data_IF_284531172735
#
_entry.id   IF_284531172735
#
_cell.length_a   1.000
_cell.length_b   1.000
_cell.length_c   1.000
_cell.angle_alpha   90.00
_cell.angle_beta   90.00
_cell.angle_gamma   90.00
#
_symmetry.space_group_name_H-M   'P 1'
#
loop_
_entity.id
_entity.type
_entity.pdbx_description
1 polymer ?
#
# COMPACT_ATOMS: atom_id res chain seq x y z
N UNK A 1 -8.27 12.99 -42.05
CA UNK A 1 -9.34 14.55 -40.88
C UNK A 1 -9.41 13.01 -39.70
N UNK A 2 -9.35 13.13 -38.71
CA UNK A 2 -9.29 12.53 -37.39
C UNK A 2 -9.54 13.20 -36.43
N UNK A 3 -10.40 14.40 -36.55
CA UNK A 3 -10.74 15.24 -34.97
C UNK A 3 -10.69 14.70 -33.69
N UNK A 4 -9.67 14.17 -33.08
CA UNK A 4 -9.15 13.84 -32.03
C UNK A 4 -8.35 14.41 -31.42
N UNK A 5 -8.56 16.18 -31.33
CA UNK A 5 -8.14 16.68 -30.12
C UNK A 5 -9.26 18.09 -29.35
N UNK A 6 -10.15 16.93 -28.62
CA UNK A 6 -10.65 17.67 -27.47
C UNK A 6 -9.91 17.94 -26.62
N UNK A 7 -9.00 18.74 -26.65
CA UNK A 7 -8.04 19.07 -25.57
C UNK A 7 -8.81 19.56 -24.25
N UNK A 8 -9.14 18.78 -23.63
CA UNK A 8 -9.98 18.94 -21.97
C UNK A 8 -9.05 20.13 -21.38
N UNK A 9 -9.83 21.52 -21.58
CA UNK A 9 -8.81 22.58 -20.97
C UNK A 9 -8.86 22.65 -19.56
N UNK A 10 -8.30 22.12 -18.84
CA UNK A 10 -7.76 22.04 -17.13
C UNK A 10 -7.88 23.61 -16.68
N UNK A 11 -7.43 24.70 -17.59
CA UNK A 11 -7.22 25.95 -16.80
C UNK A 11 -8.38 26.54 -16.88
N UNK A 12 -9.79 26.15 -17.17
CA UNK A 12 -11.12 26.63 -16.88
C UNK A 12 -11.53 26.36 -15.37
N UNK A 13 -11.65 27.70 -14.25
CA UNK A 13 -12.20 27.15 -13.34
C UNK A 13 -13.54 26.34 -13.02
N UNK A 14 -14.38 26.38 -14.09
CA UNK A 14 -15.48 25.21 -14.74
C UNK A 14 -14.68 23.99 -14.15
N UNK A 15 -14.04 23.54 -15.23
CA UNK A 15 -13.31 22.02 -15.28
C UNK A 15 -12.55 21.73 -13.88
N UNK A 16 -12.25 22.87 -13.50
CA UNK A 16 -11.53 22.39 -11.97
C UNK A 16 -12.40 22.02 -10.61
N UNK A 17 -13.90 23.15 -11.10
CA UNK A 17 -15.20 22.56 -10.28
C UNK A 17 -15.66 21.35 -10.19
N UNK A 18 -15.82 20.79 -11.86
CA UNK A 18 -16.51 19.50 -12.58
C UNK A 18 -15.70 17.79 -12.13
N UNK A 19 -14.10 18.43 -11.94
CA UNK A 19 -13.79 17.76 -11.55
C UNK A 19 -13.52 17.18 -10.28
N UNK A 20 -13.50 18.34 -8.92
CA UNK A 20 -14.05 18.60 -7.78
C UNK A 20 -15.34 17.57 -7.53
N UNK A 21 -16.33 18.05 -8.08
CA UNK A 21 -17.41 17.42 -8.15
C UNK A 21 -17.46 15.71 -8.39
N UNK A 22 -16.66 15.44 -9.39
CA UNK A 22 -16.97 13.91 -9.86
C UNK A 22 -15.95 13.29 -8.87
N UNK A 23 -14.92 13.73 -8.33
CA UNK A 23 -14.08 13.11 -7.57
C UNK A 23 -14.81 12.82 -6.34
N UNK A 24 -15.83 13.71 -6.23
CA UNK A 24 -17.04 13.63 -4.52
C UNK A 24 -18.13 12.41 -5.05
N UNK A 25 -18.87 12.56 -6.23
CA UNK A 25 -19.53 11.85 -6.82
C UNK A 25 -18.98 9.99 -6.75
N UNK A 26 -17.57 10.17 -7.05
CA UNK A 26 -17.20 8.40 -7.19
C UNK A 26 -16.69 7.73 -5.86
N UNK A 27 -16.39 9.44 -4.89
CA UNK A 27 -16.29 8.44 -3.34
C UNK A 27 -17.24 8.62 -2.49
N UNK A 28 -18.23 9.20 -2.87
CA UNK A 28 -20.21 8.87 -2.11
C UNK A 28 -20.53 7.25 -2.66
N UNK A 29 -20.00 7.50 -4.39
CA UNK A 29 -20.60 6.45 -4.45
C UNK A 29 -20.30 4.77 -4.28
N UNK A 30 -18.89 4.87 -4.44
CA UNK A 30 -18.15 3.98 -3.14
C UNK A 30 -18.41 3.75 -2.15
N UNK A 31 -18.24 5.10 -1.38
CA UNK A 31 -18.64 4.62 -0.01
C UNK A 31 -20.08 3.78 0.56
N UNK A 32 -20.91 4.40 -0.36
CA UNK A 32 -22.42 3.99 -0.22
C UNK A 32 -21.94 2.00 -0.68
N UNK A 33 -21.28 1.95 -1.56
CA UNK A 33 -21.25 0.44 -1.89
C UNK A 33 -20.70 -0.20 -0.75
N UNK A 34 -19.38 0.05 -0.57
CA UNK A 34 -18.51 -0.11 1.08
C UNK A 34 -19.55 -0.23 2.00
N UNK A 35 -19.76 0.33 2.29
CA UNK A 35 -21.19 0.09 3.89
C UNK A 35 -21.98 -0.81 3.21
N UNK A 36 -22.83 -0.76 1.96
CA UNK A 36 -23.81 -1.89 1.95
C UNK A 36 -23.37 -3.32 1.86
N UNK A 37 -21.79 -3.46 1.70
CA UNK A 37 -21.04 -5.03 1.17
C UNK A 37 -20.53 -5.18 3.04
N UNK A 38 -20.71 -4.09 4.30
CA UNK A 38 -20.23 -4.25 5.32
C UNK A 38 -18.63 -3.41 5.36
N UNK A 39 -18.08 -3.15 4.46
CA UNK A 39 -17.27 -1.84 4.55
C UNK A 39 -17.18 -0.89 5.24
N UNK A 40 -18.22 -0.46 6.66
CA UNK A 40 -18.45 0.39 7.32
C UNK A 40 -17.35 1.36 7.65
N UNK A 41 -15.93 1.18 7.90
CA UNK A 41 -14.98 1.84 8.09
C UNK A 41 -13.70 2.02 7.01
N UNK A 42 -14.33 1.34 5.91
CA UNK A 42 -12.60 1.69 4.85
C UNK A 42 -12.53 3.16 4.67
N UNK A 43 -11.49 3.45 4.47
CA UNK A 43 -10.66 4.52 3.98
C UNK A 43 -9.91 4.28 2.46
N UNK A 44 -10.92 5.07 1.97
CA UNK A 44 -9.99 5.12 0.78
C UNK A 44 -8.40 5.96 0.99
N UNK A 45 -7.37 5.38 0.38
CA UNK A 45 -6.33 5.60 0.66
C UNK A 45 -6.15 7.52 -0.16
N UNK A 46 -4.84 7.92 0.42
CA UNK A 46 -4.42 9.69 -0.01
C UNK A 46 -3.67 9.42 -0.83
N UNK A 47 -4.24 9.78 -1.70
CA UNK A 47 -3.32 9.61 -2.96
C UNK A 47 -2.20 11.37 -3.00
N UNK A 48 -2.37 12.21 -1.90
CA UNK A 48 -1.80 13.30 -2.18
C UNK A 48 -0.51 12.82 -0.89
N UNK A 49 -1.18 12.29 0.16
CA UNK A 49 -0.35 11.83 1.31
C UNK A 49 1.16 10.89 0.35
N UNK A 50 0.58 9.90 -0.28
CA UNK A 50 0.95 9.12 -1.04
C UNK A 50 2.56 9.74 -1.80
N UNK A 51 2.13 10.47 -2.25
CA UNK A 51 3.07 11.37 -3.62
C UNK A 51 3.97 11.87 -2.58
N UNK A 52 3.69 12.69 -1.61
CA UNK A 52 4.19 13.50 -0.78
C UNK A 52 5.56 12.25 -0.25
N UNK A 53 4.91 11.45 -0.14
CA UNK A 53 6.12 10.27 0.94
C UNK A 53 7.45 9.85 -0.13
N UNK A 54 6.96 9.57 -1.70
CA UNK A 54 7.52 9.45 -2.30
C UNK A 54 8.42 10.39 -3.36
N UNK A 55 7.92 11.68 -3.17
CA UNK A 55 8.53 12.82 -4.32
C UNK A 55 10.12 12.45 -3.97
N UNK A 56 10.67 12.22 -2.99
CA UNK A 56 11.61 12.50 -2.33
C UNK A 56 13.31 11.56 -2.58
N UNK A 57 12.23 10.68 -3.55
CA UNK A 57 13.09 9.52 -4.04
C UNK A 57 12.77 8.63 -5.34
N UNK A 58 11.38 9.32 -5.68
CA UNK A 58 10.49 9.18 -6.98
C UNK A 58 10.01 10.20 -7.72
N UNK A 59 10.47 10.63 -8.74
CA UNK A 59 10.03 12.22 -9.47
C UNK A 59 8.75 11.86 -9.48
N UNK A 60 7.82 12.62 -9.31
CA UNK A 60 6.29 12.54 -9.35
C UNK A 60 5.75 12.26 -11.44
N UNK A 61 6.63 12.83 -11.94
CA UNK A 61 6.27 12.88 -13.41
C UNK A 61 6.77 11.58 -13.99
N UNK A 62 7.24 10.81 -13.52
CA UNK A 62 7.68 9.39 -14.24
C UNK A 62 6.56 8.25 -14.33
N UNK A 63 6.10 8.20 -15.45
CA UNK A 63 4.77 7.50 -15.57
C UNK A 63 5.36 6.16 -16.28
N UNK A 64 4.43 4.96 -15.83
CA UNK A 64 4.90 3.86 -16.30
C UNK A 64 5.02 2.71 -14.80
N UNK A 65 3.89 1.70 -14.81
CA UNK A 65 3.33 0.55 -13.50
C UNK A 65 3.01 1.36 -12.51
N UNK A 66 3.27 0.96 -11.30
CA UNK A 66 2.75 2.05 -10.32
C UNK A 66 3.34 3.29 -10.11
N UNK A 67 4.63 3.48 -10.94
CA UNK A 67 5.20 4.99 -11.02
C UNK A 67 5.76 5.06 -9.09
N UNK A 68 5.67 6.13 -8.61
CA UNK A 68 6.27 6.61 -7.18
C UNK A 68 5.51 5.51 -6.80
N UNK A 69 4.19 5.43 -6.40
CA UNK A 69 3.49 4.30 -5.51
C UNK A 69 3.83 3.02 -4.99
N UNK A 70 4.91 2.43 -5.77
CA UNK A 70 5.21 1.51 -5.09
C UNK A 70 6.21 1.96 -4.13
N UNK A 71 7.20 2.71 -3.86
CA UNK A 71 8.23 3.82 -3.20
C UNK A 71 7.48 4.00 -2.11
N UNK A 72 6.25 5.11 -2.38
CA UNK A 72 5.16 5.27 -1.57
C UNK A 72 4.73 3.93 -0.52
N UNK A 73 4.08 2.94 -1.18
CA UNK A 73 3.42 2.05 0.05
C UNK A 73 4.73 1.70 0.53
N UNK A 74 5.71 1.51 0.22
CA UNK A 74 6.93 0.67 1.40
C UNK A 74 7.04 1.29 2.31
N UNK A 75 7.09 2.96 2.00
CA UNK A 75 7.56 4.15 2.77
C UNK A 75 6.49 4.06 3.99
N UNK A 76 5.24 3.92 3.11
CA UNK A 76 3.89 4.33 3.82
C UNK A 76 3.91 3.12 5.07
N UNK A 77 3.80 1.80 4.69
CA UNK A 77 3.89 1.12 5.17
C UNK A 77 5.36 0.57 6.37
N UNK A 78 6.07 1.28 6.53
CA UNK A 78 6.79 1.36 7.46
C UNK A 78 6.38 2.67 8.70
N UNK A 79 6.34 3.45 8.34
CA UNK A 79 5.75 5.04 8.75
C UNK A 79 4.70 4.70 9.94
N UNK A 80 3.56 3.89 8.78
CA UNK A 80 1.83 3.66 9.54
C UNK A 80 2.14 2.30 10.15
N UNK A 81 3.21 1.55 10.32
CA UNK A 81 3.47 0.23 10.33
C UNK A 81 2.23 -0.86 10.04
N UNK A 82 1.90 -0.88 8.79
CA UNK A 82 0.86 -1.49 8.11
C UNK A 82 1.39 -3.12 8.20
N UNK A 83 2.52 -3.45 7.86
CA UNK A 83 3.21 -4.77 7.66
C UNK A 83 4.37 -4.77 7.67
N UNK A 84 4.83 -6.49 8.49
CA UNK A 84 6.37 -6.72 8.28
C UNK A 84 6.84 -7.30 7.70
N UNK A 85 6.30 -7.01 6.02
CA UNK A 85 7.30 -7.59 5.12
C UNK A 85 5.86 -6.87 3.94
N UNK A 86 6.51 -6.52 2.91
CA UNK A 86 5.99 -6.28 1.64
C UNK A 86 6.53 -6.46 0.51
N UNK A 87 5.84 -7.41 -0.33
CA UNK A 87 5.92 -7.85 -1.51
C UNK A 87 5.43 -7.65 -2.99
N UNK A 88 6.48 -6.69 -3.80
CA UNK A 88 6.12 -6.02 -4.93
C UNK A 88 6.30 -7.53 -5.57
N UNK A 89 5.15 -7.71 -6.63
CA UNK A 89 5.19 -9.17 -7.65
C UNK A 89 5.01 -8.49 -8.66
N UNK A 90 5.77 -8.66 -9.51
CA UNK A 90 5.59 -8.19 -11.18
C UNK A 90 6.36 -8.95 -11.99
N UNK A 91 5.74 -8.61 -13.35
CA UNK A 91 6.16 -9.56 -14.61
C UNK A 91 7.64 -9.47 -14.57
N UNK A 92 7.83 -10.59 -15.44
CA UNK A 92 9.96 -9.92 -15.79
C UNK A 92 9.91 -9.37 -16.40
N UNK A 93 11.10 -8.52 -16.21
CA UNK A 93 11.06 -7.39 -17.30
C UNK A 93 10.74 -5.63 -17.51
N UNK A 94 9.34 -5.53 -16.27
CA UNK A 94 8.43 -4.33 -16.19
C UNK A 94 9.85 -3.50 -15.75
N UNK A 95 10.12 -2.85 -16.97
CA UNK A 95 11.61 -1.98 -16.88
C UNK A 95 11.21 -1.12 -15.41
N UNK A 96 9.54 -0.29 -15.40
CA UNK A 96 9.19 0.93 -14.45
C UNK A 96 9.62 0.34 -13.16
N UNK A 97 9.30 -1.36 -12.64
CA UNK A 97 9.23 -1.77 -11.34
C UNK A 97 10.68 -2.29 -11.24
N UNK A 98 11.10 -3.32 -12.15
CA UNK A 98 12.06 -4.10 -11.78
C UNK A 98 13.72 -3.13 -12.14
N UNK A 99 13.37 -1.88 -12.95
CA UNK A 99 14.91 -1.37 -12.71
C UNK A 99 14.90 -0.01 -12.10
N UNK A 100 13.53 0.39 -12.14
CA UNK A 100 13.72 1.58 -11.66
C UNK A 100 13.15 1.23 -10.12
N UNK A 101 12.04 1.22 -10.18
CA UNK A 101 11.61 0.90 -8.66
C UNK A 101 12.92 0.50 -7.66
N UNK A 102 13.08 -1.15 -7.80
CA UNK A 102 13.91 -1.65 -7.44
C UNK A 102 15.36 -0.96 -6.78
N UNK A 103 16.09 -0.38 -7.44
CA UNK A 103 16.80 0.66 -7.44
C UNK A 103 16.84 1.58 -6.32
N UNK A 104 15.15 2.35 -6.85
CA UNK A 104 15.03 3.51 -5.44
C UNK A 104 15.15 2.65 -4.13
N UNK A 105 14.31 1.42 -4.38
CA UNK A 105 14.02 1.13 -3.29
C UNK A 105 15.29 0.40 -2.36
N UNK A 106 16.32 -0.16 -2.96
CA UNK A 106 17.88 -0.19 -2.43
C UNK A 106 17.77 1.29 -1.21
N UNK A 107 17.33 2.46 -1.81
CA UNK A 107 17.92 3.64 -0.94
C UNK A 107 17.15 3.57 -0.04
N UNK A 108 15.36 3.44 -0.32
CA UNK A 108 14.32 3.78 0.85
C UNK A 108 14.74 2.63 1.44
N UNK A 109 14.91 1.63 1.59
CA UNK A 109 15.28 0.31 2.53
C UNK A 109 17.03 0.67 3.47
N UNK A 110 17.62 1.55 2.65
CA UNK A 110 19.00 1.66 3.03
C UNK A 110 18.18 2.81 4.35
N UNK A 111 17.23 4.13 3.81
CA UNK A 111 16.98 4.94 4.97
C UNK A 111 15.90 4.60 6.23
N UNK A 112 15.15 3.41 5.80
CA UNK A 112 14.28 2.91 6.60
C UNK A 112 14.79 1.53 6.93
N UNK A 113 15.52 1.16 7.85
CA UNK A 113 16.07 0.19 7.94
C UNK A 113 14.95 -1.08 8.91
N UNK A 114 13.95 -1.12 8.91
CA UNK A 114 12.67 -1.73 9.21
C UNK A 114 12.12 -1.98 7.82
N UNK A 115 12.09 -1.40 7.18
CA UNK A 115 11.16 -1.63 5.77
C UNK A 115 12.27 -3.61 5.70
N UNK A 116 11.30 -4.17 5.35
CA UNK A 116 11.11 -5.52 4.71
C UNK A 116 10.19 -5.79 3.35
N UNK A 117 11.04 -4.80 2.63
CA UNK A 117 10.81 -5.43 1.19
C UNK A 117 11.56 -6.95 0.31
N UNK A 118 11.04 -6.92 -0.28
CA UNK A 118 10.75 -7.74 -1.39
C UNK A 118 10.17 -8.03 -2.64
N UNK A 119 11.28 -7.90 -3.57
CA UNK A 119 11.48 -7.90 -5.04
C UNK A 119 11.12 -9.14 -5.94
N UNK A 120 10.11 -9.48 -6.29
CA UNK A 120 9.79 -11.22 -7.03
C UNK A 120 9.22 -10.86 -8.34
N UNK A 121 10.11 -11.64 -9.28
CA UNK A 121 9.82 -11.17 -10.59
C UNK A 121 9.07 -12.85 -11.15
N UNK A 122 7.95 -12.90 -11.39
CA UNK A 122 7.12 -13.84 -12.36
C UNK A 122 7.50 -14.30 -13.77
N UNK A 123 7.75 -15.48 -13.88
CA UNK A 123 8.68 -16.33 -14.90
C UNK A 123 9.82 -15.66 -15.73
N UNK A 124 10.32 -14.59 -14.37
CA UNK A 124 11.90 -14.06 -14.93
C UNK A 124 12.59 -15.33 -13.51
N UNK A 125 12.35 -15.92 -12.25
CA UNK A 125 13.17 -16.54 -11.22
C UNK A 125 12.60 -17.88 -11.51
N UNK A 126 14.03 -18.58 -11.09
CA UNK A 126 13.88 -20.08 -11.07
C UNK A 126 12.75 -20.55 -9.83
N UNK A 127 12.12 -21.95 -9.77
CA UNK A 127 11.40 -22.09 -8.57
C UNK A 127 12.03 -22.09 -7.11
N UNK A 128 13.25 -22.62 -7.11
CA UNK A 128 13.91 -22.89 -5.44
C UNK A 128 14.34 -21.65 -5.48
N UNK A 129 14.85 -20.84 -6.15
CA UNK A 129 15.44 -19.05 -5.89
C UNK A 129 14.16 -18.07 -5.51
N UNK A 130 13.17 -18.04 -5.81
CA UNK A 130 11.93 -17.65 -5.45
C UNK A 130 11.30 -18.32 -4.05
N UNK A 131 10.87 -19.60 -4.14
CA UNK A 131 10.69 -20.35 -2.63
C UNK A 131 11.65 -19.73 -1.66
N UNK A 132 12.78 -19.97 -1.64
CA UNK A 132 13.85 -19.63 -0.79
C UNK A 132 13.94 -18.22 -0.24
N UNK A 133 13.93 -17.66 -0.84
CA UNK A 133 13.61 -15.54 -0.60
C UNK A 133 12.42 -15.48 -0.04
N UNK A 134 11.50 -16.09 -0.63
CA UNK A 134 10.21 -15.66 -0.15
C UNK A 134 9.72 -16.05 1.63
N UNK A 135 10.50 -17.59 1.39
CA UNK A 135 10.67 -18.14 2.76
C UNK A 135 11.65 -17.23 3.95
N UNK A 136 12.66 -17.16 3.17
CA UNK A 136 13.60 -15.87 4.04
C UNK A 136 12.86 -14.92 5.09
N UNK A 137 12.42 -14.17 3.65
CA UNK A 137 10.98 -12.61 3.88
C UNK A 137 10.41 -13.42 5.16
N UNK A 138 9.40 -14.37 4.61
CA UNK A 138 8.17 -14.83 5.93
C UNK A 138 8.67 -15.25 7.38
N UNK A 139 9.80 -15.41 6.91
CA UNK A 139 10.60 -16.15 8.35
C UNK A 139 10.86 -14.70 9.30
N UNK A 140 11.65 -13.63 8.72
CA UNK A 140 12.14 -12.72 9.17
C UNK A 140 10.53 -12.07 9.63
N UNK A 141 9.18 -11.68 8.38
CA UNK A 141 8.21 -11.16 9.21
C UNK A 141 7.65 -11.95 9.95
N UNK A 142 7.50 -12.68 10.15
CA UNK A 142 7.05 -13.55 11.51
C UNK A 142 7.47 -13.49 12.52
N UNK A 143 8.62 -13.41 12.56
CA UNK A 143 9.93 -13.44 14.03
C UNK A 143 9.22 -11.59 14.61
N UNK A 144 9.41 -10.41 13.63
CA UNK A 144 9.19 -9.07 13.75
C UNK A 144 7.31 -9.04 14.41
N UNK A 145 6.50 -9.96 13.56
CA UNK A 145 5.16 -9.76 14.05
C UNK A 145 5.01 -10.98 15.40
N UNK A 146 5.30 -11.55 15.39
CA UNK A 146 5.19 -12.26 16.93
C UNK A 146 5.90 -11.18 18.39
N UNK A 147 7.31 -10.82 17.89
CA UNK A 147 7.73 -9.61 18.97
C UNK A 147 6.81 -8.68 19.23
N UNK A 148 6.51 -8.33 18.07
CA UNK A 148 5.09 -7.20 18.68
C UNK A 148 3.72 -7.44 19.02
N UNK A 149 3.66 -8.80 18.82
CA UNK A 149 2.04 -9.36 20.04
C UNK A 149 2.54 -9.85 21.07
N UNK A 150 3.77 -10.36 21.62
CA UNK A 150 4.08 -10.75 22.44
C UNK A 150 4.35 -9.51 22.94
N UNK A 151 4.79 -8.53 22.99
CA UNK A 151 4.34 -6.81 23.85
C UNK A 151 2.97 -5.86 24.14
N UNK A 152 2.26 -6.72 23.41
CA UNK A 152 0.75 -6.33 23.78
C UNK A 152 0.21 -6.81 25.27
N UNK A 153 -0.13 -5.61 25.49
CA UNK A 153 -1.27 -6.37 26.66
C UNK A 153 -2.95 -6.74 26.64
N UNK A 154 -2.85 -8.21 26.05
CA UNK A 154 -3.95 -9.06 26.08
C UNK A 154 -4.89 -8.67 26.80
N UNK A 155 -6.06 -8.19 26.67
CA UNK A 155 -7.65 -7.63 27.59
C UNK A 155 -7.79 -9.14 27.73
N UNK A 156 -8.32 -9.37 29.23
CA UNK A 156 -9.25 -10.44 29.48
C UNK A 156 -10.04 -11.11 29.00
N UNK A 157 -11.06 -9.97 28.22
CA UNK A 157 -12.44 -10.58 27.58
C UNK A 157 -11.61 -9.88 26.08
N UNK A 158 -11.73 -10.74 24.65
CA UNK A 158 -11.69 -10.53 23.73
C UNK A 158 -12.93 -10.41 23.04
N UNK A 159 -13.84 -9.48 22.62
CA UNK A 159 -14.73 -9.19 21.98
C UNK A 159 -14.92 -10.08 20.32
N UNK A 160 -16.19 -10.63 20.23
CA UNK A 160 -16.62 -11.79 19.19
C UNK A 160 -16.39 -11.31 17.82
N UNK A 161 -16.77 -9.94 17.62
CA UNK A 161 -16.46 -8.52 16.61
C UNK A 161 -14.91 -9.15 16.22
N UNK A 162 -14.26 -9.07 16.55
CA UNK A 162 -12.63 -9.31 16.85
C UNK A 162 -12.90 -10.47 15.47
N UNK A 163 -13.31 -11.93 15.23
CA UNK A 163 -13.71 -12.97 14.31
C UNK A 163 -14.56 -12.98 13.68
N UNK A 164 -14.54 -11.63 13.37
CA UNK A 164 -15.56 -11.21 11.85
C UNK A 164 -14.21 -10.82 10.58
N UNK A 165 -14.40 -11.10 9.60
CA UNK A 165 -13.38 -11.21 8.84
C UNK A 165 -13.47 -9.39 7.82
N UNK A 166 -14.87 -9.09 8.68
CA UNK A 166 -15.52 -7.59 8.17
C UNK A 166 -15.01 -6.55 8.84
N UNK A 167 -14.19 -7.07 10.31
CA UNK A 167 -14.25 -6.37 11.37
C UNK A 167 -12.86 -5.35 10.70
N UNK A 168 -13.37 -3.81 10.70
CA UNK A 168 -11.96 -3.13 10.38
C UNK A 168 -11.35 -2.16 11.50
N UNK A 169 -10.55 -2.50 12.20
CA UNK A 169 -9.99 -2.23 13.34
C UNK A 169 -9.11 -1.11 12.78
N UNK A 170 -9.77 -0.09 14.14
CA UNK A 170 -8.31 1.59 13.55
C UNK A 170 -7.14 1.37 14.97
N UNK A 171 -6.24 1.13 14.33
CA UNK A 171 -5.07 1.57 15.17
C UNK A 171 -3.53 2.05 14.81
N UNK A 172 -2.97 2.47 15.04
CA UNK A 172 -1.57 3.18 14.75
C UNK A 172 -0.54 1.93 15.04
N UNK A 173 -1.17 0.79 15.60
CA UNK A 173 -0.60 -0.68 15.65
C UNK A 173 0.17 -1.46 14.28
N UNK A 174 1.25 -2.38 13.80
CA UNK A 174 1.31 -3.27 12.83
C UNK A 174 0.75 -4.17 13.11
N UNK A 175 0.92 -5.04 11.63
CA UNK A 175 0.10 -5.91 10.82
C UNK A 175 -1.40 -6.38 11.63
N UNK A 176 -1.93 -7.12 11.56
CA UNK A 176 -3.64 -7.41 11.54
C UNK A 176 -3.87 -7.62 12.96
N UNK A 177 -2.63 -8.40 13.13
CA UNK A 177 -3.08 -9.25 14.97
C UNK A 177 -2.83 -7.94 16.29
N UNK A 178 -1.71 -7.23 15.86
CA UNK A 178 -1.60 -6.36 16.52
C UNK A 178 -2.65 -4.78 16.66
N UNK A 179 -3.00 -4.65 15.69
CA UNK A 179 -3.97 -4.06 15.46
C UNK A 179 -5.23 -4.40 16.15
N UNK A 180 -5.75 -5.56 15.80
CA UNK A 180 -6.91 -5.90 15.84
C UNK A 180 -6.99 -5.89 17.67
N UNK A 181 -5.93 -6.76 18.49
CA UNK A 181 -5.98 -6.40 20.19
C UNK A 181 -5.95 -4.88 20.52
N UNK A 182 -5.18 -3.99 19.54
CA UNK A 182 -5.13 -3.06 20.29
C UNK A 182 -6.36 -2.07 20.17
N UNK A 183 -7.15 -2.27 19.14
CA UNK A 183 -8.49 -1.44 18.90
C UNK A 183 -9.86 -2.21 19.57
N UNK A 184 -9.48 -2.85 20.55
CA UNK A 184 -10.10 -3.73 21.57
C UNK A 184 -10.57 -2.81 22.66
#
# INVERSE_FOLDING_TARGET
>A
AVETDKKVDFSNVKSRLMIKLAKAAVKTHFNIYAKAIGLHDYEIPNMEKLATLSEQYYTLDCEGGEGHLEVAHLIESVKDNLSHLTISVKPFGCMPSSAVSDGVQSLVTNRFPSANFLAIETSGEGAANFYSRVQMALFKAKQSAKEEFEALNIPEHIPEKVHNYLYQPHNDKAGSAAKLVASL
#
